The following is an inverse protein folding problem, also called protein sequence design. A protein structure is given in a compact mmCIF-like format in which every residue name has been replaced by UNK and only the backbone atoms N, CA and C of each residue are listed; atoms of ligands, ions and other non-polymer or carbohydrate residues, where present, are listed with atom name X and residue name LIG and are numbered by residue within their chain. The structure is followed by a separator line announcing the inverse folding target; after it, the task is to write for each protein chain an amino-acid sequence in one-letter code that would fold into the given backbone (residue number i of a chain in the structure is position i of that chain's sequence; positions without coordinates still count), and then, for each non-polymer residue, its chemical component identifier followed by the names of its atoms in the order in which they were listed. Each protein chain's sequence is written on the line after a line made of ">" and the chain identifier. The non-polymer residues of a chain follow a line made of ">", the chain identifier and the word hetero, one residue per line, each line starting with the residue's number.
data_IF_308246218198
#
_entry.id   IF_308246218198
#
_cell.length_a   1.000
_cell.length_b   1.000
_cell.length_c   1.000
_cell.angle_alpha   90.00
_cell.angle_beta   90.00
_cell.angle_gamma   90.00
#
_symmetry.space_group_name_H-M   'P 1'
#
loop_
_entity.id
_entity.type
_entity.pdbx_description
1 polymer ?
#
# COMPACT_ATOMS: atom_id res chain seq x y z
N UNK A 1 -0.40 -9.58 17.24
CA UNK A 1 0.04 -8.88 15.64
C UNK A 1 0.42 -7.81 16.10
N UNK A 2 1.44 -7.29 15.94
CA UNK A 2 2.36 -5.43 15.86
C UNK A 2 1.83 -5.26 14.43
N UNK A 3 1.11 -3.79 14.35
CA UNK A 3 0.74 -2.90 13.50
C UNK A 3 2.05 -2.61 13.37
N UNK A 4 2.21 -2.68 12.05
CA UNK A 4 3.27 -1.95 11.35
C UNK A 4 2.75 -0.85 10.52
N UNK A 5 3.32 0.55 10.93
CA UNK A 5 3.35 1.72 10.16
C UNK A 5 3.63 1.69 8.43
N UNK A 6 2.18 1.99 7.89
CA UNK A 6 2.32 2.27 6.35
C UNK A 6 3.83 2.77 5.88
N UNK A 7 4.71 3.67 6.65
CA UNK A 7 5.73 4.64 6.08
C UNK A 7 6.85 3.39 6.38
N UNK A 8 7.22 2.64 6.92
CA UNK A 8 7.74 1.79 7.37
C UNK A 8 7.95 0.35 6.08
N UNK A 9 6.71 -0.41 5.67
CA UNK A 9 6.12 -1.05 4.72
C UNK A 9 7.11 -0.64 3.38
N UNK A 10 6.69 0.89 3.04
CA UNK A 10 7.10 1.09 2.08
C UNK A 10 8.45 1.62 2.20
N UNK A 11 9.25 2.05 3.14
CA UNK A 11 10.65 1.81 3.49
C UNK A 11 11.49 0.40 3.05
N UNK A 12 10.99 -0.42 3.48
CA UNK A 12 11.66 -2.03 3.61
C UNK A 12 11.27 -2.31 1.83
N UNK A 13 10.09 -1.99 1.16
CA UNK A 13 9.77 -1.93 0.05
C UNK A 13 10.50 -1.37 -0.59
N UNK A 14 11.45 -0.05 -0.71
CA UNK A 14 12.32 0.82 -1.64
C UNK A 14 13.57 0.21 -1.87
N UNK A 15 13.79 -0.79 -1.42
CA UNK A 15 15.06 -1.91 -1.67
C UNK A 15 15.15 -2.35 -3.09
N UNK A 16 13.71 -2.71 -3.42
CA UNK A 16 13.50 -3.51 -4.86
C UNK A 16 13.43 -2.61 -5.67
N UNK A 17 14.01 -2.70 -7.06
CA UNK A 17 14.87 -2.11 -8.42
C UNK A 17 12.82 -2.54 -8.84
N UNK A 18 12.54 -1.15 -9.33
CA UNK A 18 11.34 -0.71 -10.67
C UNK A 18 10.37 -0.56 -9.97
N UNK A 19 9.13 0.20 -10.63
CA UNK A 19 7.82 0.24 -10.56
C UNK A 19 7.12 -0.72 -9.70
N UNK A 20 7.06 -0.14 -7.81
CA UNK A 20 6.20 -0.92 -7.46
C UNK A 20 5.02 -0.94 -7.06
N UNK A 21 4.22 -2.05 -6.58
CA UNK A 21 2.84 -1.97 -6.21
C UNK A 21 2.23 -2.31 -5.18
N UNK A 22 2.25 -1.62 -4.20
CA UNK A 22 1.56 -2.00 -2.68
C UNK A 22 -0.07 -2.51 -3.47
N UNK A 23 -0.78 -3.37 -2.64
CA UNK A 23 -1.72 -3.99 -2.40
C UNK A 23 -2.45 -4.04 -1.51
N UNK A 24 -3.60 -3.05 -1.28
CA UNK A 24 -3.89 -3.13 0.08
C UNK A 24 -5.37 -3.65 0.06
N UNK A 25 -5.50 -4.58 0.81
CA UNK A 25 -6.33 -5.44 1.58
C UNK A 25 -7.41 -5.10 2.63
N UNK A 26 -8.23 -4.07 2.59
CA UNK A 26 -8.67 -3.40 3.28
C UNK A 26 -10.22 -3.85 3.88
N UNK A 27 -10.36 -4.10 5.27
CA UNK A 27 -11.78 -4.69 6.19
C UNK A 27 -12.05 -3.02 5.98
N UNK A 28 -13.40 -2.99 5.90
CA UNK A 28 -13.85 -1.50 5.61
C UNK A 28 -15.01 -1.17 7.32
N UNK A 29 -15.28 -2.44 7.77
CA UNK A 29 -15.75 -2.41 9.25
C UNK A 29 -14.46 -2.03 10.82
N UNK A 30 -13.53 -3.39 10.15
CA UNK A 30 -12.61 -2.67 11.00
C UNK A 30 -11.62 -1.99 11.07
N UNK A 31 -10.87 -1.37 10.07
CA UNK A 31 -10.31 -0.55 9.30
C UNK A 31 -8.97 -1.21 9.26
N UNK A 32 -8.49 -2.58 9.31
CA UNK A 32 -7.07 -3.30 9.43
C UNK A 32 -7.39 -3.51 7.64
N UNK A 33 -6.51 -3.43 7.94
CA UNK A 33 -5.42 -3.82 5.93
C UNK A 33 -4.55 -5.07 5.48
N UNK A 34 -4.64 -5.76 5.24
CA UNK A 34 -3.13 -6.97 4.79
C UNK A 34 -2.67 -6.33 3.50
N UNK A 35 -1.48 -5.96 3.67
CA UNK A 35 -0.16 -5.42 2.72
C UNK A 35 0.56 -6.65 2.14
N UNK A 36 0.49 -6.21 0.70
CA UNK A 36 1.33 -7.12 -0.01
C UNK A 36 1.91 -6.07 -1.18
N UNK A 37 3.28 -5.99 -1.63
CA UNK A 37 4.13 -5.63 -2.22
C UNK A 37 4.07 -6.53 -3.94
N UNK A 38 3.61 -5.91 -5.15
CA UNK A 38 4.06 -6.37 -6.09
C UNK A 38 4.91 -5.93 -7.01
N UNK A 39 5.71 -6.56 -7.51
CA UNK A 39 6.91 -5.70 -8.21
C UNK A 39 6.62 -6.24 -9.96
N UNK A 40 5.65 -5.64 -10.69
CA UNK A 40 6.17 -6.31 -12.17
C UNK A 40 6.97 -6.77 -12.83
N UNK A 41 6.94 -8.30 -13.05
CA UNK A 41 7.73 -8.83 -13.86
C UNK A 41 8.47 -9.98 -13.26
N UNK A 42 8.42 -9.83 -11.48
CA UNK A 42 9.30 -10.78 -10.67
C UNK A 42 8.26 -12.11 -9.72
N UNK A 43 7.17 -12.03 -10.36
CA UNK A 43 6.50 -13.06 -10.15
C UNK A 43 5.18 -12.83 -8.91
N UNK A 44 4.82 -13.75 -8.18
CA UNK A 44 3.65 -13.42 -7.12
C UNK A 44 3.94 -12.22 -6.46
N UNK A 45 2.80 -11.06 -5.39
CA UNK A 45 2.82 -10.31 -4.24
C UNK A 45 3.30 -11.05 -3.42
N UNK A 46 4.25 -10.50 -2.37
CA UNK A 46 4.57 -10.86 -1.17
C UNK A 46 4.31 -10.33 0.00
N UNK A 47 3.97 -10.85 0.85
CA UNK A 47 3.33 -10.12 1.97
C UNK A 47 4.41 -8.90 2.70
N UNK A 48 4.02 -8.07 2.87
CA UNK A 48 4.03 -6.82 3.77
C UNK A 48 4.06 -6.28 4.45
N UNK A 49 2.85 -6.98 5.48
CA UNK A 49 2.56 -6.78 6.65
C UNK A 49 1.18 -6.14 7.20
N UNK A 50 0.60 -6.29 8.06
CA UNK A 50 -0.74 -5.14 8.45
C UNK A 50 -0.77 -4.23 9.24
N UNK A 51 -1.82 -3.38 8.69
CA UNK A 51 -2.03 -1.60 8.49
C UNK A 51 -3.31 -1.41 9.36
N UNK A 52 -3.39 -0.27 10.02
CA UNK A 52 -5.03 -0.38 10.55
C UNK A 52 -5.03 1.22 9.93
N UNK A 53 -5.97 1.61 9.19
CA UNK A 53 -6.31 3.04 8.39
C UNK A 53 -7.21 3.72 9.43
N UNK A 54 -6.27 4.92 9.58
CA UNK A 54 -7.37 5.62 10.82
C UNK A 54 -9.02 6.16 10.19
N UNK A 55 -9.19 5.86 9.64
CA UNK A 55 -10.83 6.35 8.64
C UNK A 55 -11.08 4.71 8.09
N UNK A 56 -12.81 5.78 8.88
CA UNK A 56 -13.53 3.50 7.95
C UNK A 56 -14.16 4.31 6.33
N UNK A 57 -13.40 5.32 5.62
CA UNK A 57 -13.64 5.45 4.49
C UNK A 57 -12.51 5.27 3.13
N UNK A 58 -12.98 4.96 1.88
CA UNK A 58 -12.05 4.99 0.93
C UNK A 58 -11.37 6.47 0.97
N UNK A 59 -11.83 7.10 1.01
CA UNK A 59 -11.31 9.00 0.96
C UNK A 59 -10.40 9.05 2.17
N UNK A 60 -10.34 8.38 3.33
CA UNK A 60 -9.01 8.30 4.35
C UNK A 60 -8.40 7.70 4.00
N UNK A 61 -8.75 6.27 3.64
CA UNK A 61 -7.51 5.22 3.08
C UNK A 61 -6.57 5.61 2.32
N UNK A 62 -7.00 6.86 0.97
CA UNK A 62 -6.34 6.82 0.17
C UNK A 62 -5.78 8.20 0.52
N UNK A 63 -5.81 9.22 1.61
CA UNK A 63 -5.76 10.62 2.16
C UNK A 63 -4.43 10.25 2.58
N UNK A 64 -4.37 8.91 3.23
CA UNK A 64 -3.47 8.16 4.29
C UNK A 64 -2.41 7.54 3.07
N UNK A 65 -2.47 6.90 2.30
CA UNK A 65 -1.37 6.30 0.81
C UNK A 65 -0.66 7.70 1.25
N UNK A 66 -1.68 9.07 0.18
CA UNK A 66 -0.97 10.01 -0.46
C UNK A 66 -0.05 10.42 0.35
N UNK A 67 -0.41 10.14 2.01
CA UNK A 67 0.38 10.80 3.00
C UNK A 67 1.96 10.45 3.25
N UNK A 68 1.78 9.15 3.07
CA UNK A 68 2.87 7.96 2.34
C UNK A 68 3.59 8.22 1.49
N UNK A 69 2.97 9.55 0.49
CA UNK A 69 3.73 9.09 -0.87
C UNK A 69 3.19 8.38 -2.32
N UNK A 70 1.89 7.54 -2.09
CA UNK A 70 1.53 6.66 -2.87
C UNK A 70 0.58 7.39 -3.61
N UNK A 71 0.22 7.07 -4.67
CA UNK A 71 -0.80 7.00 -6.06
C UNK A 71 -1.45 5.85 -5.65
N UNK A 72 -2.70 6.41 -5.40
CA UNK A 72 -4.02 5.09 -5.34
C UNK A 72 -4.98 5.21 -6.37
N UNK A 73 -5.02 4.07 -6.80
CA UNK A 73 -6.73 3.77 -7.90
C UNK A 73 -7.65 3.33 -6.55
N UNK A 74 -8.83 4.26 -7.47
CA UNK A 74 -10.53 3.99 -7.44
C UNK A 74 -10.60 2.44 -6.37
N UNK A 75 -11.06 2.16 -5.21
CA UNK A 75 -10.72 0.85 -4.68
C UNK A 75 -12.35 0.15 -5.58
N UNK A 76 -11.52 -1.00 -5.25
CA UNK A 76 -12.58 -2.84 -6.12
C UNK A 76 -12.78 -2.95 -4.91
N UNK A 77 -14.18 -3.41 -4.81
CA UNK A 77 -15.49 -3.69 -3.53
C UNK A 77 -15.09 -5.31 -4.15
N UNK A 78 -14.68 -6.45 -2.95
CA UNK A 78 -14.53 -7.43 -3.14
C UNK A 78 -15.58 -8.47 -3.06
N UNK A 79 -15.91 -7.62 -1.90
CA UNK A 79 -17.33 -8.21 -0.82
C UNK A 79 -18.18 -7.00 0.01
N UNK A 80 -19.34 -7.24 0.60
CA UNK A 80 -19.75 -6.19 1.89
C UNK A 80 -18.76 -5.50 2.43
N UNK A 81 -17.77 -6.16 2.93
CA UNK A 81 -16.93 -5.68 3.87
C UNK A 81 -15.31 -5.30 3.22
N UNK A 82 -14.83 -6.32 2.43
CA UNK A 82 -13.16 -5.90 1.84
C UNK A 82 -13.52 -4.99 0.89
N UNK A 83 -12.26 -4.37 0.43
CA UNK A 83 -11.97 -3.43 -0.73
C UNK A 83 -10.64 -3.98 -0.59
N UNK A 84 -10.29 -4.11 -2.23
CA UNK A 84 -8.74 -3.82 -2.15
C UNK A 84 -8.44 -2.79 -3.19
N UNK A 85 -7.07 -1.80 -2.82
CA UNK A 85 -6.81 -0.71 -3.17
C UNK A 85 -5.20 -0.91 -3.90
N UNK A 86 -4.98 -1.15 -5.30
CA UNK A 86 -3.58 -0.55 -5.48
C UNK A 86 -3.36 1.03 -5.30
N UNK A 87 -1.98 0.99 -4.92
CA UNK A 87 -0.88 2.15 -4.78
C UNK A 87 0.18 1.71 -5.44
N UNK A 88 0.64 2.91 -5.99
CA UNK A 88 2.03 2.63 -6.62
C UNK A 88 2.92 3.63 -6.36
N UNK A 89 3.96 3.44 -5.50
CA UNK A 89 5.30 4.06 -4.90
C UNK A 89 5.79 4.52 -6.42
N UNK A 90 5.87 6.01 -6.09
CA UNK A 90 6.54 6.66 -7.58
C UNK A 90 7.77 6.13 -6.63
N UNK A 91 9.40 5.61 -8.21
CA UNK A 91 11.01 6.05 -7.99
C UNK A 91 10.78 6.80 -7.81
N UNK A 92 11.37 6.57 -6.16
CA UNK A 92 12.11 8.19 -5.64
C UNK A 92 13.35 7.83 -6.73
N UNK A 93 13.52 8.79 -8.01
CA UNK A 93 14.61 8.90 -8.58
C UNK A 93 15.94 9.18 -7.35
N UNK A 94 16.72 8.33 -6.74
CA UNK A 94 17.71 8.83 -6.37
C UNK A 94 18.67 9.66 -7.07
N UNK A 95 18.00 11.15 -6.37
CA UNK A 95 18.76 12.23 -7.10
C UNK A 95 20.33 12.17 -7.59
N UNK A 96 19.98 12.64 -9.00
CA UNK A 96 21.64 12.03 -9.99
C UNK A 96 22.49 13.00 -9.00
N UNK A 97 22.99 12.57 -8.13
CA UNK A 97 24.45 13.27 -7.66
C UNK A 97 25.57 13.15 -8.17
N UNK A 98 26.35 13.60 -8.99
CA UNK A 98 27.45 13.80 -9.46
C UNK A 98 28.56 14.02 -8.91
#
# INVERSE_FOLDING_TARGET
>A
MTATTLTQVLRETHTVAGPTRLIVRWDRETGWAHLAIAVPGTGPACFAGFHRFAGGSAGAVAAELAAAGCVSAPPLHLDDTLSEIEAVLPEVYADARG
#
